data_IF_750565035467
#
_entry.id   IF_750565035467
#
_cell.length_a   1.000
_cell.length_b   1.000
_cell.length_c   1.000
_cell.angle_alpha   90.00
_cell.angle_beta   90.00
_cell.angle_gamma   90.00
#
_symmetry.space_group_name_H-M   'P 1'
#
loop_
_entity.id
_entity.type
_entity.pdbx_description
1 polymer ?
#
# COMPACT_ATOMS: atom_id res chain seq x y z
N UNK A 1 -28.42 5.66 -31.94
CA UNK A 1 -27.19 4.61 -31.84
C UNK A 1 -25.86 4.99 -32.93
N UNK A 2 -25.13 5.83 -32.64
CA UNK A 2 -23.54 6.02 -33.18
C UNK A 2 -22.67 6.28 -33.05
N UNK A 3 -21.64 5.20 -33.00
CA UNK A 3 -20.23 5.41 -32.15
C UNK A 3 -19.58 6.40 -33.42
N UNK A 4 -19.32 7.29 -32.46
CA UNK A 4 -18.53 8.53 -32.12
C UNK A 4 -17.15 7.72 -32.23
N UNK A 5 -16.26 7.07 -33.35
CA UNK A 5 -14.40 6.84 -32.96
C UNK A 5 -14.13 7.96 -32.50
N UNK A 6 -13.48 8.51 -31.85
CA UNK A 6 -12.75 9.24 -31.70
C UNK A 6 -11.12 8.95 -32.15
N UNK A 7 -10.89 9.10 -33.63
CA UNK A 7 -9.79 9.21 -34.21
C UNK A 7 -9.06 9.84 -34.35
N UNK A 8 -7.91 9.87 -32.90
CA UNK A 8 -6.74 10.86 -32.43
C UNK A 8 -5.60 10.67 -33.53
N UNK A 9 -6.03 11.63 -34.52
CA UNK A 9 -4.83 12.19 -35.35
C UNK A 9 -3.48 12.86 -35.05
N UNK A 10 -2.30 11.46 -34.56
CA UNK A 10 -1.16 12.14 -34.23
C UNK A 10 -0.73 12.55 -35.16
N UNK A 11 -0.17 14.02 -34.73
CA UNK A 11 0.59 14.73 -35.91
C UNK A 11 1.62 13.97 -36.61
N UNK A 12 1.60 13.94 -37.99
CA UNK A 12 2.50 13.04 -38.46
C UNK A 12 4.16 14.13 -38.79
N UNK A 13 4.53 13.88 -37.51
CA UNK A 13 5.84 14.43 -37.56
C UNK A 13 6.94 13.85 -38.93
N UNK A 14 7.74 15.19 -39.45
CA UNK A 14 8.97 14.09 -40.41
C UNK A 14 9.38 13.09 -39.43
N UNK A 15 10.13 12.15 -40.27
CA UNK A 15 11.23 11.08 -39.95
C UNK A 15 12.04 11.73 -39.31
N UNK A 16 12.49 12.13 -38.39
CA UNK A 16 13.79 12.86 -38.23
C UNK A 16 14.93 11.79 -38.24
N UNK A 17 15.56 12.36 -39.54
CA UNK A 17 17.35 10.86 -39.84
C UNK A 17 18.47 11.72 -38.37
N UNK A 18 19.08 10.64 -37.73
CA UNK A 18 20.35 10.94 -37.31
C UNK A 18 21.33 11.08 -37.82
N UNK A 19 22.62 11.39 -37.32
CA UNK A 19 23.75 11.61 -38.48
C UNK A 19 24.32 9.92 -38.74
N UNK A 20 23.67 9.03 -38.35
CA UNK A 20 24.55 7.71 -39.11
C UNK A 20 22.91 7.15 -40.13
N UNK A 21 22.06 7.74 -40.69
CA UNK A 21 21.04 6.82 -40.78
C UNK A 21 20.96 7.11 -42.47
N UNK A 22 20.85 6.30 -43.35
CA UNK A 22 21.12 6.25 -44.72
C UNK A 22 20.01 6.19 -45.47
N UNK A 23 19.91 6.53 -46.37
CA UNK A 23 18.87 6.40 -47.73
C UNK A 23 18.83 5.06 -48.71
N UNK A 24 18.33 3.97 -48.30
CA UNK A 24 18.34 2.63 -49.35
C UNK A 24 18.12 2.89 -50.95
N UNK A 25 17.99 1.93 -51.23
CA UNK A 25 17.81 1.54 -52.53
C UNK A 25 16.36 1.93 -53.27
N UNK A 26 15.58 1.64 -52.29
CA UNK A 26 14.07 2.10 -52.30
C UNK A 26 13.88 2.97 -51.85
N UNK A 27 14.57 3.94 -51.87
CA UNK A 27 14.46 5.48 -51.11
C UNK A 27 13.83 5.78 -49.85
N UNK A 28 13.36 4.51 -48.96
CA UNK A 28 13.25 4.66 -47.71
C UNK A 28 13.95 5.07 -46.80
N UNK A 29 14.07 6.06 -45.86
CA UNK A 29 15.12 6.20 -45.06
C UNK A 29 15.30 5.25 -43.88
N UNK A 30 16.63 4.33 -43.75
CA UNK A 30 17.38 3.54 -42.82
C UNK A 30 17.96 3.74 -41.51
N UNK A 31 18.10 3.31 -40.54
CA UNK A 31 18.76 3.21 -39.24
C UNK A 31 20.08 2.82 -39.12
N UNK A 32 20.95 4.10 -39.46
CA UNK A 32 22.34 3.40 -39.17
C UNK A 32 23.15 1.92 -38.11
N UNK A 33 22.13 2.71 -36.90
CA UNK A 33 22.60 0.79 -36.10
C UNK A 33 21.66 -0.34 -36.43
N UNK A 34 21.15 -0.34 -36.46
CA UNK A 34 20.24 -1.68 -36.60
C UNK A 34 19.73 -2.00 -37.97
N UNK A 35 19.81 -1.07 -39.11
CA UNK A 35 19.85 -1.22 -40.67
C UNK A 35 18.31 -1.49 -41.01
N UNK A 36 17.58 -1.17 -40.35
CA UNK A 36 16.16 -1.49 -40.39
C UNK A 36 15.33 0.30 -41.00
N UNK A 37 14.42 0.04 -41.88
CA UNK A 37 13.42 1.13 -42.14
C UNK A 37 13.07 2.12 -41.47
N UNK A 38 13.37 3.22 -41.07
CA UNK A 38 12.68 4.41 -40.19
C UNK A 38 11.27 4.95 -41.39
N UNK A 39 10.77 3.94 -41.96
CA UNK A 39 9.68 4.74 -42.83
C UNK A 39 9.33 3.56 -44.06
N UNK A 40 8.06 3.27 -44.39
CA UNK A 40 7.30 2.64 -45.32
C UNK A 40 6.15 3.20 -45.75
N UNK A 41 6.14 2.84 -47.70
CA UNK A 41 5.37 3.26 -48.21
C UNK A 41 4.11 2.86 -47.81
N UNK A 42 2.81 3.58 -47.99
CA UNK A 42 1.60 3.55 -47.79
C UNK A 42 1.02 2.54 -48.88
N UNK A 43 0.11 1.31 -48.39
CA UNK A 43 0.05 0.02 -49.61
C UNK A 43 -0.80 0.75 -50.66
N UNK A 44 -0.49 -0.23 -51.55
CA UNK A 44 -1.44 0.35 -53.19
C UNK A 44 -1.13 1.26 -53.64
N UNK A 45 -0.50 2.09 -53.37
CA UNK A 45 0.11 3.37 -54.14
C UNK A 45 -0.62 5.32 -53.55
N UNK A 46 -1.28 4.57 -52.32
CA UNK A 46 -2.11 5.72 -51.64
C UNK A 46 -0.95 6.73 -51.30
N UNK A 47 -1.65 8.19 -51.30
CA UNK A 47 -0.94 9.44 -50.96
C UNK A 47 -1.63 9.45 -49.81
N UNK A 48 -0.56 9.94 -48.60
CA UNK A 48 -1.63 10.63 -47.80
C UNK A 48 -0.64 12.24 -47.25
N UNK A 49 -1.80 13.65 -47.55
CA UNK A 49 -1.32 14.68 -47.66
C UNK A 49 -0.23 14.62 -48.76
N UNK A 50 -0.19 14.24 -49.73
CA UNK A 50 0.84 14.36 -51.02
C UNK A 50 2.19 13.41 -50.65
N UNK A 51 2.09 12.93 -49.43
CA UNK A 51 3.29 11.44 -49.29
C UNK A 51 2.76 10.23 -49.69
N UNK A 52 3.96 9.61 -50.07
CA UNK A 52 3.76 8.19 -50.75
C UNK A 52 4.25 7.33 -49.41
N UNK A 53 5.07 8.06 -48.41
CA UNK A 53 5.49 6.99 -46.89
C UNK A 53 4.77 7.37 -45.89
N UNK A 54 5.12 6.87 -44.85
CA UNK A 54 5.35 7.17 -43.36
C UNK A 54 5.93 6.86 -42.27
N UNK A 55 6.26 7.18 -41.22
CA UNK A 55 7.10 6.76 -40.36
C UNK A 55 7.12 5.84 -39.54
N UNK A 56 8.02 4.76 -39.86
CA UNK A 56 8.06 3.56 -39.19
C UNK A 56 9.07 3.35 -38.15
N UNK A 57 9.04 2.84 -36.89
CA UNK A 57 9.78 2.56 -36.07
C UNK A 57 10.74 1.19 -36.21
N UNK A 58 12.08 1.39 -36.21
CA UNK A 58 12.91 0.45 -36.01
C UNK A 58 13.32 -0.01 -35.10
N UNK A 59 13.96 -0.74 -35.32
CA UNK A 59 14.04 -1.89 -34.09
C UNK A 59 15.15 -1.13 -32.87
N UNK A 60 15.59 0.00 -32.88
CA UNK A 60 16.61 0.46 -32.12
C UNK A 60 15.34 1.28 -31.29
N UNK A 61 14.63 2.26 -32.38
CA UNK A 61 13.78 2.83 -31.60
C UNK A 61 12.26 2.13 -31.03
N UNK A 62 11.74 0.89 -31.59
CA UNK A 62 10.88 -0.02 -29.94
C UNK A 62 11.60 -0.28 -29.64
N UNK A 63 12.89 -0.56 -29.45
CA UNK A 63 13.45 -0.79 -27.99
C UNK A 63 13.86 0.20 -27.07
N UNK A 64 13.91 1.62 -27.24
CA UNK A 64 14.09 2.64 -26.77
C UNK A 64 12.85 3.24 -26.17
N UNK A 65 11.96 2.96 -27.13
CA UNK A 65 10.38 3.33 -26.33
C UNK A 65 9.91 2.57 -25.28
N UNK A 66 10.20 0.98 -25.66
CA UNK A 66 9.47 0.12 -24.37
C UNK A 66 10.58 0.38 -23.37
N UNK A 67 11.57 1.21 -23.34
CA UNK A 67 12.35 0.96 -22.14
C UNK A 67 11.89 2.32 -21.79
N UNK A 68 11.44 3.14 -22.45
CA UNK A 68 11.19 4.41 -21.24
C UNK A 68 9.94 4.20 -20.83
N UNK A 69 9.40 3.44 -21.85
CA UNK A 69 7.71 3.15 -21.03
C UNK A 69 8.01 2.37 -19.70
N UNK A 70 8.80 1.47 -20.03
CA UNK A 70 8.89 0.38 -18.81
C UNK A 70 8.86 1.68 -17.69
N UNK A 71 10.17 2.92 -17.42
CA UNK A 71 10.92 3.45 -16.90
C UNK A 71 10.01 4.24 -16.47
N UNK A 72 8.94 5.27 -17.26
CA UNK A 72 8.20 5.80 -16.94
C UNK A 72 6.98 5.17 -15.96
N UNK A 73 6.34 3.79 -16.10
CA UNK A 73 5.92 2.81 -15.37
C UNK A 73 6.24 2.87 -14.03
N UNK A 74 7.02 2.43 -13.90
CA UNK A 74 8.24 2.39 -12.49
C UNK A 74 8.06 3.31 -11.76
N UNK A 75 8.32 4.72 -12.43
CA UNK A 75 8.47 5.67 -11.51
C UNK A 75 6.90 6.40 -10.92
N UNK A 76 5.80 6.20 -11.91
CA UNK A 76 4.84 6.32 -11.55
C UNK A 76 4.23 5.61 -10.55
N UNK A 77 4.65 4.39 -10.31
CA UNK A 77 4.17 3.45 -9.33
C UNK A 77 5.13 3.74 -8.05
N UNK A 78 6.38 3.98 -8.40
CA UNK A 78 7.16 4.42 -7.01
C UNK A 78 6.42 5.68 -6.15
N UNK A 79 6.10 7.01 -6.73
CA UNK A 79 5.44 7.88 -6.57
C UNK A 79 3.95 7.43 -6.26
N UNK A 80 3.27 6.73 -6.75
CA UNK A 80 2.28 6.40 -6.02
C UNK A 80 2.14 5.63 -4.66
N UNK A 81 2.91 4.77 -4.89
CA UNK A 81 3.67 4.24 -3.22
C UNK A 81 4.22 4.99 -1.98
N UNK A 82 4.50 5.61 -2.46
CA UNK A 82 5.25 6.79 -1.77
C UNK A 82 4.19 7.50 -1.09
N UNK A 83 3.41 8.20 -2.40
CA UNK A 83 1.70 8.79 -1.68
C UNK A 83 1.11 7.95 -0.43
N UNK A 84 0.75 7.11 -1.14
CA UNK A 84 -0.37 5.69 -0.45
C UNK A 84 0.56 6.02 1.04
N UNK A 85 1.92 5.74 1.41
CA UNK A 85 2.56 5.30 2.38
C UNK A 85 2.49 6.84 3.71
N UNK A 86 2.88 7.62 2.78
CA UNK A 86 2.49 9.39 3.56
C UNK A 86 1.15 9.27 3.93
N UNK A 87 -0.01 9.12 3.26
CA UNK A 87 -1.17 9.23 3.58
C UNK A 87 -1.88 7.94 4.57
N UNK A 88 -1.35 7.46 4.40
CA UNK A 88 -1.98 5.86 5.03
C UNK A 88 -1.64 5.31 6.26
N UNK A 89 -0.11 5.90 6.60
CA UNK A 89 0.68 5.61 7.94
C UNK A 89 0.29 7.25 8.73
N UNK A 90 -0.05 7.05 9.93
CA UNK A 90 -0.03 8.43 11.54
C UNK A 90 1.20 8.23 11.61
N UNK A 91 1.93 6.72 11.93
CA UNK A 91 3.21 6.99 12.34
C UNK A 91 4.20 6.68 10.87
N UNK A 92 5.57 7.69 10.36
CA UNK A 92 6.41 7.62 9.61
C UNK A 92 7.27 6.07 10.01
N UNK A 93 7.36 5.61 10.90
CA UNK A 93 8.34 4.55 11.64
C UNK A 93 7.58 3.20 10.87
N UNK A 94 6.96 3.09 10.86
CA UNK A 94 5.84 2.23 10.34
C UNK A 94 6.35 1.75 8.47
N UNK A 95 6.29 2.88 7.88
CA UNK A 95 6.57 2.58 6.68
C UNK A 95 7.42 1.73 5.87
N UNK A 96 8.56 1.33 7.05
CA UNK A 96 9.52 0.68 6.60
C UNK A 96 9.51 -0.94 7.21
N UNK A 97 8.36 -0.94 7.42
CA UNK A 97 7.77 -2.67 7.72
C UNK A 97 7.24 -3.42 6.91
N UNK A 98 8.21 -4.78 6.55
CA UNK A 98 8.15 -5.55 5.47
C UNK A 98 8.17 -6.68 5.71
N UNK A 99 7.91 -7.92 5.11
CA UNK A 99 7.84 -9.34 5.80
C UNK A 99 9.03 -9.78 5.28
N UNK A 100 10.04 -8.82 4.50
CA UNK A 100 11.48 -9.51 4.06
C UNK A 100 12.58 -9.19 5.82
N UNK A 101 12.07 -8.18 6.65
CA UNK A 101 12.85 -8.01 7.96
C UNK A 101 12.07 -9.15 8.96
N UNK A 102 11.25 -10.20 9.15
CA UNK A 102 11.27 -10.94 9.63
C UNK A 102 12.16 -12.11 9.98
N UNK A 103 12.68 -12.30 10.68
CA UNK A 103 14.03 -13.38 11.26
C UNK A 103 12.95 -14.98 11.07
N UNK A 104 11.78 -15.53 10.32
CA UNK A 104 11.14 -16.16 10.72
C UNK A 104 10.66 -16.88 11.89
N UNK A 105 10.71 -16.16 13.14
CA UNK A 105 10.77 -16.49 14.46
C UNK A 105 9.11 -16.33 14.93
N UNK A 106 8.09 -15.89 13.99
CA UNK A 106 6.71 -15.42 14.07
C UNK A 106 6.02 -16.72 13.36
N UNK A 107 5.53 -17.20 13.97
CA UNK A 107 4.94 -18.46 13.25
C UNK A 107 3.19 -18.01 12.68
N UNK A 108 2.57 -16.91 13.13
CA UNK A 108 1.68 -16.02 12.27
C UNK A 108 2.12 -15.07 10.68
N UNK A 109 3.19 -15.46 10.67
CA UNK A 109 3.71 -14.85 9.37
C UNK A 109 3.17 -15.57 8.46
N UNK A 110 3.06 -16.18 7.77
CA UNK A 110 2.55 -17.13 7.01
C UNK A 110 1.05 -16.75 6.89
N UNK A 111 0.34 -16.30 7.88
CA UNK A 111 -1.20 -15.94 7.97
C UNK A 111 -1.12 -14.66 7.10
N UNK A 112 -0.42 -13.79 7.78
CA UNK A 112 -0.44 -12.52 7.46
C UNK A 112 -0.22 -11.97 5.86
N UNK A 113 1.36 -12.97 5.24
CA UNK A 113 1.51 -12.49 4.28
C UNK A 113 0.23 -13.07 3.19
N UNK A 114 -0.15 -14.79 3.88
CA UNK A 114 -1.32 -15.20 2.83
C UNK A 114 -2.66 -14.17 2.92
N UNK A 115 -2.72 -13.09 3.81
CA UNK A 115 -3.84 -12.01 3.70
C UNK A 115 -3.39 -11.18 2.46
N UNK A 116 -2.09 -10.89 2.21
CA UNK A 116 -1.99 -9.84 1.30
C UNK A 116 -2.21 -10.93 0.13
N UNK A 117 -1.55 -12.49 -0.28
CA UNK A 117 -1.65 -12.57 -1.52
C UNK A 117 -3.18 -13.02 -2.45
N UNK A 118 -3.86 -13.17 -0.89
CA UNK A 118 -5.68 -13.28 -1.36
C UNK A 118 -6.78 -12.10 -1.58
N UNK A 119 -5.81 -10.76 -1.51
CA UNK A 119 -6.45 -9.58 -1.08
C UNK A 119 -7.60 -9.66 -1.28
N UNK A 120 -7.94 -9.66 -2.98
CA UNK A 120 -9.18 -9.58 -3.94
C UNK A 120 -10.23 -10.48 -3.15
N UNK A 121 -10.23 -11.80 -2.96
CA UNK A 121 -11.18 -12.45 -2.30
C UNK A 121 -11.23 -12.37 -0.67
N UNK A 122 -10.26 -11.35 0.09
CA UNK A 122 -10.37 -11.04 1.21
C UNK A 122 -11.33 -9.69 1.58
N UNK A 123 -11.20 -8.90 -0.15
CA UNK A 123 -11.80 -7.53 -0.07
C UNK A 123 -13.31 -8.42 -0.21
N UNK A 124 -13.28 -8.71 -1.38
CA UNK A 124 -14.78 -9.06 -1.62
C UNK A 124 -15.46 -9.72 -0.81
N UNK A 125 -14.88 -10.57 0.08
CA UNK A 125 -15.56 -11.18 1.50
C UNK A 125 -16.16 -10.64 2.59
N UNK A 126 -15.38 -9.33 3.05
CA UNK A 126 -15.16 -8.38 3.80
C UNK A 126 -14.68 -8.92 5.36
N UNK A 127 -13.43 -9.77 4.79
CA UNK A 127 -13.01 -10.58 5.74
C UNK A 127 -11.64 -9.57 6.95
N UNK A 128 -12.31 -9.39 7.97
CA UNK A 128 -11.43 -8.72 9.10
C UNK A 128 -10.05 -9.61 9.39
N UNK A 129 -9.16 -9.28 10.44
CA UNK A 129 -8.25 -10.19 11.04
C UNK A 129 -8.16 -9.38 12.35
N UNK A 130 -8.15 -9.90 13.68
CA UNK A 130 -8.49 -9.46 14.88
C UNK A 130 -6.87 -10.00 15.41
N UNK A 131 -5.63 -9.44 15.50
CA UNK A 131 -4.51 -9.64 15.76
C UNK A 131 -4.37 -9.28 17.67
N UNK A 132 -4.50 -10.45 18.24
CA UNK A 132 -4.63 -10.35 19.87
C UNK A 132 -3.32 -10.95 20.42
N UNK A 133 -3.03 -10.91 21.63
CA UNK A 133 -2.28 -11.51 22.61
C UNK A 133 -1.05 -10.47 22.67
N UNK A 134 -0.15 -10.88 23.74
CA UNK A 134 0.58 -10.14 24.71
C UNK A 134 1.79 -9.44 24.30
N UNK A 135 1.71 -8.48 24.85
CA UNK A 135 2.75 -7.10 24.37
C UNK A 135 4.00 -7.39 24.14
N UNK A 136 4.33 -6.80 22.86
CA UNK A 136 5.65 -7.18 21.87
C UNK A 136 6.05 -8.62 21.13
N UNK A 137 4.87 -8.62 21.04
CA UNK A 137 4.70 -10.24 20.06
C UNK A 137 5.07 -9.97 18.69
N UNK A 138 4.92 -8.97 18.14
CA UNK A 138 4.68 -8.18 17.01
C UNK A 138 3.22 -8.22 16.18
N UNK A 139 2.05 -8.15 17.04
CA UNK A 139 1.03 -7.66 16.47
C UNK A 139 1.15 -6.66 15.61
N UNK A 140 1.49 -5.40 16.06
CA UNK A 140 1.72 -4.05 15.09
C UNK A 140 2.57 -4.41 13.62
N UNK A 141 3.77 -4.89 14.10
CA UNK A 141 4.72 -5.13 13.30
C UNK A 141 4.08 -5.78 11.83
N UNK A 142 3.01 -7.00 12.25
CA UNK A 142 2.71 -7.65 11.24
C UNK A 142 1.77 -6.90 10.19
N UNK A 143 0.84 -6.19 11.11
CA UNK A 143 -0.36 -5.20 11.11
C UNK A 143 0.20 -4.12 9.37
N UNK A 144 1.33 -3.48 10.14
CA UNK A 144 1.89 -2.79 9.11
C UNK A 144 2.63 -3.61 8.09
N UNK A 145 3.26 -4.48 7.95
CA UNK A 145 3.60 -5.14 6.90
C UNK A 145 2.69 -5.70 5.78
N UNK A 146 1.25 -6.23 6.45
CA UNK A 146 -0.05 -6.12 5.45
C UNK A 146 0.12 -4.35 5.08
N UNK A 147 0.03 -3.38 5.71
CA UNK A 147 -0.36 -2.33 4.98
C UNK A 147 0.83 -2.11 3.90
N UNK A 148 1.61 -1.97 4.07
CA UNK A 148 3.04 -1.56 3.34
C UNK A 148 2.75 -2.69 2.32
N UNK A 149 2.73 -4.20 1.71
CA UNK A 149 2.91 -4.98 1.10
C UNK A 149 1.50 -4.65 0.04
N UNK A 150 0.21 -4.45 0.64
CA UNK A 150 -0.69 -3.97 0.05
C UNK A 150 -0.70 -2.58 -0.49
N UNK A 151 0.33 -1.74 -0.08
CA UNK A 151 0.71 -0.44 -0.54
C UNK A 151 1.20 -0.30 -2.29
N UNK A 152 2.37 -1.41 -1.97
CA UNK A 152 3.03 -1.81 -3.00
C UNK A 152 1.97 -2.30 -3.99
N UNK A 153 0.63 -3.06 -3.43
CA UNK A 153 0.08 -3.20 -4.88
C UNK A 153 -0.82 -1.83 -5.34
N UNK A 154 -0.36 -0.68 -4.91
CA UNK A 154 -1.41 0.50 -5.43
C UNK A 154 -2.74 0.02 -4.66
N UNK A 155 -2.88 -0.67 -3.43
CA UNK A 155 -3.96 -0.21 -2.81
C UNK A 155 -4.09 0.31 -1.47
N UNK A 156 -4.86 1.62 -1.60
CA UNK A 156 -5.20 2.48 -0.32
C UNK A 156 -5.36 2.09 0.92
N UNK A 157 -4.29 2.03 2.01
CA UNK A 157 -4.51 1.59 3.83
C UNK A 157 -4.15 2.86 4.39
N UNK A 158 -5.65 2.57 5.40
CA UNK A 158 -4.95 3.49 6.45
C UNK A 158 -4.50 2.64 7.87
N UNK A 159 -3.46 2.90 8.60
CA UNK A 159 -3.34 2.59 9.35
C UNK A 159 -3.09 3.73 10.93
N UNK A 160 -3.43 3.29 11.58
CA UNK A 160 -3.71 4.76 12.44
C UNK A 160 -4.28 3.83 14.06
N UNK A 161 -4.46 4.75 15.11
CA UNK A 161 -5.00 4.14 16.40
C UNK A 161 -6.07 4.76 16.92
N UNK A 162 -6.95 4.74 17.93
CA UNK A 162 -7.78 5.44 18.53
C UNK A 162 -7.27 6.52 19.38
N UNK A 163 -6.41 6.81 19.82
CA UNK A 163 -5.79 7.93 20.19
C UNK A 163 -5.71 9.02 19.35
N UNK A 164 -5.31 8.46 17.95
CA UNK A 164 -5.42 9.66 16.97
C UNK A 164 -6.50 9.99 16.41
N UNK A 165 -7.42 8.85 15.95
CA UNK A 165 -9.12 9.55 15.73
C UNK A 165 -9.35 10.73 16.63
N UNK A 166 -9.54 10.02 17.81
CA UNK A 166 -9.67 10.69 18.88
C UNK A 166 -9.62 12.44 19.03
N UNK A 167 -8.13 12.67 18.92
CA UNK A 167 -7.45 13.48 18.89
C UNK A 167 -8.48 14.53 17.42
N UNK A 168 -8.26 13.74 16.42
CA UNK A 168 -8.44 14.90 15.32
C UNK A 168 -9.82 14.52 15.10
N UNK A 169 -11.08 13.79 15.37
CA UNK A 169 -12.25 14.42 15.91
C UNK A 169 -12.66 15.87 16.96
N UNK A 170 -11.66 15.76 18.09
CA UNK A 170 -11.68 16.63 19.14
C UNK A 170 -11.45 18.22 18.57
N UNK A 171 -10.53 18.21 17.54
CA UNK A 171 -9.73 19.02 16.73
C UNK A 171 -10.74 19.78 15.61
N UNK A 172 -11.96 18.82 14.98
CA UNK A 172 -13.00 19.27 13.99
C UNK A 172 -14.40 19.10 14.26
N UNK A 173 -14.68 20.11 15.04
CA UNK A 173 -16.08 19.71 15.46
C UNK A 173 -17.32 19.75 14.43
N UNK A 174 -16.95 20.79 13.26
CA UNK A 174 -18.00 20.75 12.10
C UNK A 174 -17.61 19.41 11.04
N UNK A 175 -16.09 19.11 10.80
CA UNK A 175 -16.16 17.68 10.50
C UNK A 175 -16.24 16.22 10.65
N UNK A 176 -16.56 15.91 11.64
CA UNK A 176 -16.34 14.41 12.40
C UNK A 176 -17.04 13.35 11.79
N UNK A 177 -18.46 13.79 11.11
CA UNK A 177 -18.96 12.64 9.90
C UNK A 177 -18.37 12.87 9.05
N UNK A 178 -17.85 13.74 8.20
CA UNK A 178 -17.11 13.72 7.15
C UNK A 178 -15.16 12.71 7.13
N UNK A 179 -14.71 13.31 8.54
CA UNK A 179 -13.94 12.22 9.28
C UNK A 179 -13.74 10.95 8.54
N UNK A 180 -15.11 10.33 9.79
CA UNK A 180 -15.35 8.92 9.68
C UNK A 180 -15.49 8.62 8.86
N UNK A 181 -16.43 9.24 7.36
CA UNK A 181 -16.59 8.50 6.04
C UNK A 181 -15.27 8.50 5.53
N UNK A 182 -14.78 9.37 5.58
CA UNK A 182 -13.23 9.30 4.50
C UNK A 182 -12.41 8.15 5.23
N UNK A 183 -12.36 8.02 6.69
CA UNK A 183 -11.59 6.87 7.05
C UNK A 183 -12.50 6.05 6.95
N UNK A 184 -13.47 5.24 6.67
CA UNK A 184 -14.30 4.31 6.40
C UNK A 184 -14.27 4.02 4.68
N UNK A 185 -13.46 5.26 4.19
CA UNK A 185 -13.60 4.56 2.61
C UNK A 185 -12.47 3.98 2.21
N UNK A 186 -11.30 4.05 2.72
CA UNK A 186 -10.28 3.32 2.70
C UNK A 186 -10.56 1.96 2.45
N UNK A 187 -9.94 1.19 1.19
CA UNK A 187 -9.99 -0.24 0.81
C UNK A 187 -9.81 -1.40 2.19
N UNK A 188 -8.50 -1.08 3.03
CA UNK A 188 -8.32 -1.70 4.19
C UNK A 188 -7.99 -0.13 5.56
N UNK A 189 -8.78 -0.37 6.64
CA UNK A 189 -8.51 0.19 7.68
C UNK A 189 -7.57 -1.17 8.19
N UNK A 190 -6.93 -0.32 9.23
CA UNK A 190 -5.77 -0.52 10.14
C UNK A 190 -6.00 0.10 11.12
N UNK A 191 -6.83 -0.78 12.83
CA UNK A 191 -6.62 0.14 13.77
C UNK A 191 -5.69 -0.55 14.85
N UNK A 192 -4.81 -0.15 15.26
CA UNK A 192 -3.58 -0.46 16.25
C UNK A 192 -3.87 -0.27 17.52
N UNK A 193 -3.15 -0.99 18.35
CA UNK A 193 -3.22 -1.05 19.44
C UNK A 193 -4.78 -0.71 20.31
N UNK A 194 -5.84 -1.62 19.81
CA UNK A 194 -7.34 -1.32 20.73
C UNK A 194 -7.57 -1.76 22.22
N UNK A 195 -8.49 -1.20 22.64
CA UNK A 195 -8.46 -1.65 24.07
C UNK A 195 -7.49 -0.74 24.91
N UNK A 196 -6.83 0.67 24.31
CA UNK A 196 -5.71 1.93 25.21
C UNK A 196 -6.64 2.69 25.06
N UNK A 197 -7.72 3.37 24.73
CA UNK A 197 -8.30 4.32 24.78
C UNK A 197 -8.85 4.63 26.36
N UNK A 198 -9.03 6.05 26.30
CA UNK A 198 -9.38 6.85 27.23
C UNK A 198 -10.92 6.38 27.46
N UNK A 199 -10.81 6.00 28.51
CA UNK A 199 -12.35 5.24 29.11
C UNK A 199 -13.47 6.53 29.51
N UNK A 200 -13.51 7.58 28.74
CA UNK A 200 -14.12 8.57 28.65
C UNK A 200 -16.01 7.98 27.78
N UNK A 201 -16.85 8.59 28.86
CA UNK A 201 -18.44 8.20 27.78
C UNK A 201 -17.83 8.76 26.39
N UNK A 202 -17.34 10.12 26.30
CA UNK A 202 -17.18 10.53 24.82
C UNK A 202 -16.44 9.55 23.97
N UNK A 203 -15.02 9.16 24.71
CA UNK A 203 -14.09 8.10 23.80
C UNK A 203 -15.12 6.99 23.41
N UNK A 204 -15.83 6.58 24.36
CA UNK A 204 -16.23 5.30 23.89
C UNK A 204 -17.11 5.18 22.88
N UNK A 205 -18.12 6.57 22.92
CA UNK A 205 -19.49 7.02 22.07
C UNK A 205 -18.31 7.21 20.33
N UNK A 206 -17.27 7.54 20.48
CA UNK A 206 -16.14 7.84 19.13
C UNK A 206 -15.91 6.67 18.70
N UNK A 207 -15.34 5.55 19.32
CA UNK A 207 -14.48 4.22 19.11
C UNK A 207 -15.83 3.85 18.41
N UNK A 208 -17.30 3.39 18.86
CA UNK A 208 -18.35 2.64 18.74
C UNK A 208 -19.17 3.69 17.06
N UNK A 209 -18.93 4.92 17.22
CA UNK A 209 -19.58 5.56 15.81
C UNK A 209 -18.14 4.82 14.67
N UNK A 210 -16.83 5.14 15.14
CA UNK A 210 -16.31 4.71 13.68
C UNK A 210 -16.13 3.06 13.75
N UNK A 211 -16.43 2.16 14.56
CA UNK A 211 -16.85 0.50 14.59
C UNK A 211 -17.96 0.41 13.90
N UNK A 212 -18.53 1.35 14.30
CA UNK A 212 -20.24 1.05 13.46
C UNK A 212 -20.06 1.45 11.94
N UNK A 213 -19.87 2.25 11.72
CA UNK A 213 -19.14 3.53 10.29
C UNK A 213 -18.58 1.94 9.34
N UNK A 214 -17.55 1.41 9.93
CA UNK A 214 -16.42 0.43 9.23
C UNK A 214 -17.09 -0.65 9.07
N UNK A 215 -17.97 -1.48 10.12
CA UNK A 215 -19.21 -2.04 9.75
C UNK A 215 -20.06 -2.22 8.64
N UNK A 216 -20.80 -1.16 8.64
CA UNK A 216 -21.62 -0.70 7.85
C UNK A 216 -21.50 -0.33 6.76
N UNK A 217 -19.80 -0.04 6.39
CA UNK A 217 -19.20 0.21 5.24
C UNK A 217 -19.00 -1.03 4.40
N UNK A 218 -18.96 -2.29 4.75
CA UNK A 218 -18.52 -3.53 4.47
C UNK A 218 -17.43 -3.49 3.59
N UNK A 219 -16.11 -3.12 4.07
CA UNK A 219 -14.30 -2.80 4.12
C UNK A 219 -13.64 -3.93 5.12
N UNK A 220 -12.73 -4.55 4.61
CA UNK A 220 -12.12 -5.52 5.76
C UNK A 220 -11.77 -4.17 6.88
N UNK A 221 -11.76 -4.70 8.08
CA UNK A 221 -10.68 -4.11 9.40
C UNK A 221 -10.05 -5.35 9.61
N UNK A 222 -8.53 -4.68 9.83
CA UNK A 222 -7.58 -5.10 10.97
C UNK A 222 -7.68 -4.29 12.31
N UNK A 223 -7.77 -5.08 13.22
CA UNK A 223 -7.58 -4.35 14.39
C UNK A 223 -6.41 -5.20 15.33
N UNK A 224 -5.13 -4.60 15.72
CA UNK A 224 -4.66 -5.11 16.79
C UNK A 224 -4.69 -5.01 18.33
N UNK A 225 -4.97 -5.69 19.25
CA UNK A 225 -5.07 -5.75 20.67
C UNK A 225 -4.56 -6.50 21.83
N UNK A 226 -4.34 -5.76 22.78
CA UNK A 226 -3.99 -6.96 24.58
C UNK A 226 -4.48 -7.54 24.85
N UNK A 227 -5.86 -7.19 24.80
CA UNK A 227 -7.19 -7.97 25.18
C UNK A 227 -7.50 -9.19 25.02
N UNK A 228 -7.53 -10.02 26.04
CA UNK A 228 -7.62 -11.45 25.28
C UNK A 228 -8.89 -11.94 24.93
N UNK A 229 -9.24 -13.27 24.14
CA UNK A 229 -10.33 -13.13 23.51
C UNK A 229 -11.21 -13.09 24.49
N UNK A 230 -10.74 -13.79 25.17
CA UNK A 230 -12.10 -14.02 26.87
C UNK A 230 -12.73 -12.94 27.33
N UNK A 231 -11.57 -11.55 27.31
CA UNK A 231 -12.25 -9.59 27.53
C UNK A 231 -13.32 -9.67 26.60
N UNK A 232 -12.81 -9.87 25.64
CA UNK A 232 -13.82 -9.52 24.15
C UNK A 232 -14.99 -9.84 24.07
N UNK A 233 -14.92 -11.26 24.34
CA UNK A 233 -16.23 -12.01 24.24
C UNK A 233 -17.00 -12.12 25.89
N UNK A 234 -16.47 -11.33 27.05
CA UNK A 234 -17.25 -11.39 28.25
C UNK A 234 -16.99 -9.73 28.76
N UNK A 235 -17.58 -8.91 27.69
CA UNK A 235 -17.37 -7.45 28.06
C UNK A 235 -18.22 -7.06 29.56
N UNK A 236 -17.75 -6.23 30.42
CA UNK A 236 -18.34 -5.82 31.69
C UNK A 236 -19.45 -4.90 31.84
N UNK A 237 -19.80 -4.40 30.20
CA UNK A 237 -20.75 -3.56 30.33
C UNK A 237 -21.50 -3.14 28.98
N UNK A 238 -22.47 -2.73 28.63
CA UNK A 238 -22.89 -2.85 27.35
C UNK A 238 -22.46 -1.87 26.34
N UNK A 239 -22.10 -0.86 26.54
CA UNK A 239 -20.84 -0.40 25.87
C UNK A 239 -19.96 -0.65 24.74
N UNK A 240 -18.77 -1.54 26.10
CA UNK A 240 -18.00 -2.14 25.58
C UNK A 240 -18.48 -3.11 24.37
N UNK A 241 -19.50 -4.07 24.98
CA UNK A 241 -20.47 -5.39 24.33
C UNK A 241 -20.50 -5.12 22.92
N UNK A 242 -21.52 -3.97 22.58
CA UNK A 242 -21.93 -4.02 21.01
C UNK A 242 -20.64 -3.23 20.21
N UNK A 243 -19.38 -2.99 20.81
CA UNK A 243 -18.02 -2.50 19.98
C UNK A 243 -17.26 -3.68 19.64
N UNK A 244 -17.01 -4.61 20.75
CA UNK A 244 -16.56 -6.31 20.69
C UNK A 244 -17.55 -7.25 19.88
N UNK A 245 -18.91 -7.01 19.72
CA UNK A 245 -19.74 -7.96 18.68
C UNK A 245 -19.57 -7.71 17.50
N UNK A 246 -19.53 -6.64 17.28
CA UNK A 246 -19.26 -6.10 15.90
C UNK A 246 -17.76 -6.52 15.32
N UNK A 247 -16.64 -6.44 16.26
CA UNK A 247 -15.42 -6.60 16.01
C UNK A 247 -15.42 -7.94 15.89
N UNK A 248 -15.88 -8.87 16.52
CA UNK A 248 -15.90 -10.37 16.25
C UNK A 248 -16.59 -10.97 15.10
N UNK A 249 -17.43 -10.07 14.88
CA UNK A 249 -18.06 -10.59 13.23
C UNK A 249 -17.67 -9.95 12.26
N UNK A 250 -16.95 -8.95 12.20
CA UNK A 250 -15.88 -8.46 11.26
C UNK A 250 -14.57 -9.33 11.12
N UNK A 251 -14.04 -9.77 12.23
CA UNK A 251 -12.69 -9.79 12.51
C UNK A 251 -12.50 -11.23 12.88
N UNK A 252 -11.46 -12.18 12.15
CA UNK A 252 -11.43 -13.25 12.47
C UNK A 252 -10.10 -13.66 13.44
N UNK A 253 -10.39 -13.79 14.68
CA UNK A 253 -9.25 -13.89 15.55
C UNK A 253 -7.92 -14.63 15.28
N UNK A 254 -6.42 -13.99 15.11
CA UNK A 254 -5.29 -14.62 15.13
C UNK A 254 -4.49 -14.26 16.88
N UNK A 255 -4.17 -15.21 16.60
CA UNK A 255 -3.74 -14.91 18.60
C UNK A 255 -1.83 -14.88 17.90
N UNK A 256 -1.30 -13.89 18.57
CA UNK A 256 0.30 -13.99 18.89
C UNK A 256 1.07 -14.75 19.85
N UNK A 257 1.52 -15.91 20.07
CA UNK A 257 1.97 -16.38 21.10
C UNK A 257 3.49 -15.74 20.52
N UNK A 258 4.31 -15.70 22.12
CA UNK A 258 5.74 -16.20 21.64
C UNK A 258 6.34 -14.87 22.41
N UNK A 259 7.79 -14.75 22.52
CA UNK A 259 8.45 -14.14 23.63
C UNK A 259 8.07 -12.60 22.88
N UNK A 260 8.66 -11.52 24.19
CA UNK A 260 8.33 -9.99 23.86
C UNK A 260 9.71 -9.79 22.87
N UNK A 261 9.79 -9.28 21.64
CA UNK A 261 10.83 -9.29 21.10
C UNK A 261 11.12 -8.06 21.01
N UNK A 262 10.48 -6.99 21.81
CA UNK A 262 11.00 -5.24 22.18
C UNK A 262 11.94 -5.46 23.45
N UNK A 263 11.75 -6.70 24.44
CA UNK A 263 12.97 -7.21 24.98
C UNK A 263 13.97 -7.61 24.48
N UNK A 264 14.06 -8.36 23.71
CA UNK A 264 15.15 -9.21 22.90
C UNK A 264 15.89 -8.23 22.27
N UNK A 265 15.10 -7.46 21.47
CA UNK A 265 16.41 -6.28 20.93
C UNK A 265 16.67 -4.98 22.12
N UNK A 266 16.18 -4.51 22.72
CA UNK A 266 16.55 -4.10 24.00
C UNK A 266 17.64 -4.51 24.60
N UNK A 267 17.68 -5.38 24.77
CA UNK A 267 19.09 -6.19 25.30
C UNK A 267 20.20 -6.53 24.54
N UNK A 268 20.23 -7.02 23.25
CA UNK A 268 20.80 -6.92 22.13
C UNK A 268 21.40 -5.48 21.91
N UNK A 269 20.78 -4.32 22.03
CA UNK A 269 21.36 -2.98 21.83
C UNK A 269 22.09 -2.70 22.96
N UNK A 270 21.73 -3.11 24.60
CA UNK A 270 22.19 -2.74 25.36
C UNK A 270 23.87 -3.32 25.55
N UNK A 271 24.07 -4.74 25.20
CA UNK A 271 24.85 -5.51 24.90
C UNK A 271 25.87 -4.86 23.80
N UNK A 272 25.47 -4.47 22.75
CA UNK A 272 26.47 -3.53 22.00
C UNK A 272 26.63 -2.65 22.51
N UNK A 273 25.67 -1.45 23.10
CA UNK A 273 26.17 -0.27 23.84
C UNK A 273 27.52 -0.62 24.83
N UNK A 274 27.37 -1.57 25.47
CA UNK A 274 28.66 -1.97 26.79
C UNK A 274 29.57 -2.62 25.98
N UNK A 275 29.45 -3.13 25.03
CA UNK A 275 30.83 -3.56 24.21
C UNK A 275 31.51 -2.14 23.64
N UNK A 276 30.46 -0.77 23.04
CA UNK A 276 31.05 0.19 22.48
C UNK A 276 31.98 1.18 23.43
N UNK A 277 31.41 1.15 24.99
CA UNK A 277 31.47 1.67 26.39
C UNK A 277 33.45 0.70 26.98
N UNK A 278 32.65 -0.47 26.90
CA UNK A 278 34.06 -1.06 27.13
C UNK A 278 35.28 -0.73 26.44
N UNK A 279 35.28 -0.51 25.23
CA UNK A 279 36.54 0.05 24.29
C UNK A 279 37.19 1.47 24.20
N UNK A 280 36.79 1.74 25.51
CA UNK A 280 37.08 3.12 26.23
C UNK A 280 37.29 2.81 27.63
N UNK A 281 38.62 2.73 27.62
CA UNK A 281 39.17 2.60 29.61
C UNK A 281 38.26 3.52 30.31
N UNK A 282 36.83 3.82 30.54
CA UNK A 282 36.27 4.63 31.52
C UNK A 282 36.55 4.44 32.87
N UNK A 283 38.03 4.34 33.16
CA UNK A 283 38.13 4.44 35.10
C UNK A 283 37.06 5.16 35.29
N UNK A 284 35.62 4.49 36.35
CA UNK A 284 35.43 5.03 37.43
C UNK A 284 35.85 4.87 38.48
#
# INVERSE_FOLDING_TARGET
>A
MTDTIHNTILPMTDTTAEPEDYTGEDGLLYCGKCRKPKEAYFPEGKTFFGRDRHPSECDCQRAARKEREAAEKQRSHLETVERLKRQGFTDKTMQDWTFDNDNGSCPQMKSTAGYVERWEQIKDGNYGLLLWGRVGTGKSYFAGCIANALMEQEVPVCMTNFAAILNDLAASFAGRNEYISRLCSFPLLIIDDFGMERGTEYGLEQVYNVIDSRYRSRKPLIVTTNLTLEELQHPEDTAHARIYDRLLEMCSPLCFTGENLRKAAAQGKMEQLKRLLAGKEICL
#
